data_IF_026709389811
#
_entry.id   IF_026709389811
#
_cell.length_a   1.000
_cell.length_b   1.000
_cell.length_c   1.000
_cell.angle_alpha   90.00
_cell.angle_beta   90.00
_cell.angle_gamma   90.00
#
_symmetry.space_group_name_H-M   'P 1'
#
loop_
_entity.id
_entity.type
_entity.pdbx_description
1 polymer ?
#
# COMPACT_ATOMS: atom_id res chain seq x y z
N UNK A 1 20.54 12.08 -18.47
CA UNK A 1 21.76 11.78 -17.91
C UNK A 1 21.64 11.63 -16.25
N UNK A 2 20.95 11.95 -15.80
CA UNK A 2 20.41 11.58 -13.94
C UNK A 2 20.25 10.16 -14.18
N UNK A 3 19.63 9.79 -14.64
CA UNK A 3 19.53 7.60 -15.20
C UNK A 3 20.50 6.51 -14.51
N UNK A 4 21.53 7.40 -15.56
CA UNK A 4 23.10 7.38 -15.71
C UNK A 4 24.31 7.24 -14.15
N UNK A 5 23.46 8.70 -13.40
CA UNK A 5 24.29 8.41 -12.03
C UNK A 5 23.61 7.73 -11.20
N UNK A 6 22.21 7.97 -11.31
CA UNK A 6 21.82 6.48 -9.92
C UNK A 6 22.20 5.59 -10.49
N UNK A 7 22.36 4.68 -12.03
CA UNK A 7 23.00 3.66 -11.97
C UNK A 7 24.23 3.32 -11.59
N UNK A 8 25.06 4.69 -11.60
CA UNK A 8 26.61 5.04 -11.25
C UNK A 8 26.61 4.47 -10.06
N UNK A 9 25.88 5.41 -8.85
CA UNK A 9 26.30 5.62 -7.40
C UNK A 9 25.63 4.18 -6.44
N UNK A 10 23.98 3.66 -7.06
CA UNK A 10 23.62 2.67 -7.14
C UNK A 10 24.80 1.29 -6.75
N UNK A 11 25.18 0.99 -7.90
CA UNK A 11 26.32 0.24 -7.82
C UNK A 11 27.39 0.50 -7.26
N UNK A 12 27.72 1.36 -6.77
CA UNK A 12 29.04 1.99 -5.64
C UNK A 12 28.90 0.83 -4.34
N UNK A 13 27.40 1.43 -4.17
CA UNK A 13 27.09 1.16 -2.68
C UNK A 13 26.46 -0.58 -2.53
N UNK A 14 26.40 -0.84 -3.94
CA UNK A 14 25.92 -2.48 -3.65
C UNK A 14 27.50 -3.37 -4.14
N UNK A 15 28.28 -2.97 -4.24
CA UNK A 15 29.33 -3.35 -4.36
C UNK A 15 30.05 -4.15 -3.41
N UNK A 16 30.13 -3.14 -2.46
CA UNK A 16 30.75 -3.27 -0.88
C UNK A 16 30.08 -4.66 -0.28
N UNK A 17 29.18 -4.43 -0.33
CA UNK A 17 28.81 -5.89 0.34
C UNK A 17 28.72 -6.98 -0.44
N UNK A 18 28.04 -7.35 -1.86
CA UNK A 18 27.71 -7.88 -2.83
C UNK A 18 29.36 -7.99 -3.93
N UNK A 19 29.36 -9.71 -4.29
CA UNK A 19 30.42 -9.87 -4.80
C UNK A 19 30.70 -9.35 -6.28
N UNK A 20 31.75 -8.80 -7.07
CA UNK A 20 31.99 -8.10 -8.17
C UNK A 20 31.05 -8.61 -9.71
N UNK A 21 30.53 -9.89 -9.26
CA UNK A 21 30.16 -10.52 -10.34
C UNK A 21 28.16 -10.19 -10.87
N UNK A 22 28.09 -9.22 -9.44
CA UNK A 22 26.49 -8.87 -9.26
C UNK A 22 26.55 -7.57 -9.67
N UNK A 23 27.95 -6.45 -9.89
CA UNK A 23 27.77 -5.27 -10.15
C UNK A 23 27.75 -5.32 -11.98
N UNK A 24 28.79 -6.10 -12.37
CA UNK A 24 29.02 -6.55 -13.42
C UNK A 24 27.77 -6.77 -14.41
N UNK A 25 27.08 -7.26 -14.12
CA UNK A 25 25.46 -7.84 -14.83
C UNK A 25 24.45 -6.67 -15.13
N UNK A 26 24.44 -6.38 -16.71
CA UNK A 26 23.83 -5.43 -16.80
C UNK A 26 21.81 -5.48 -15.81
N UNK A 27 21.56 -5.11 -15.23
CA UNK A 27 20.21 -5.28 -14.34
C UNK A 27 19.18 -5.48 -15.46
N UNK A 28 19.31 -6.83 -15.76
CA UNK A 28 18.01 -7.47 -16.82
C UNK A 28 16.72 -7.47 -16.22
N UNK A 29 15.39 -7.11 -17.00
CA UNK A 29 13.83 -7.28 -16.20
C UNK A 29 13.10 -8.56 -15.97
N UNK A 30 13.71 -9.81 -16.11
CA UNK A 30 13.92 -10.82 -15.17
C UNK A 30 14.62 -11.02 -14.13
N UNK A 31 15.37 -10.61 -13.98
CA UNK A 31 16.84 -10.45 -12.19
C UNK A 31 15.76 -9.38 -11.65
N UNK A 32 15.00 -8.77 -12.07
CA UNK A 32 14.84 -7.68 -11.32
C UNK A 32 12.95 -7.92 -10.74
N UNK A 33 12.73 -8.57 -11.55
CA UNK A 33 11.20 -9.37 -11.18
C UNK A 33 11.69 -10.53 -9.91
N UNK A 34 12.46 -11.27 -10.50
CA UNK A 34 12.78 -12.28 -9.54
C UNK A 34 13.21 -11.78 -7.77
N UNK A 35 13.93 -11.04 -7.63
CA UNK A 35 14.68 -10.06 -6.58
C UNK A 35 13.13 -9.78 -6.17
N UNK A 36 12.26 -9.07 -6.73
CA UNK A 36 11.05 -8.17 -6.03
C UNK A 36 10.28 -9.87 -5.54
N UNK A 37 9.78 -10.57 -6.16
CA UNK A 37 9.42 -11.80 -5.82
C UNK A 37 9.62 -12.17 -4.69
N UNK A 38 11.25 -12.47 -4.11
CA UNK A 38 11.55 -12.66 -3.00
C UNK A 38 11.36 -12.12 -1.66
N UNK A 39 11.41 -10.63 -2.19
CA UNK A 39 11.21 -9.13 -1.09
C UNK A 39 10.12 -9.28 -0.96
N UNK A 40 8.75 -9.55 -2.18
CA UNK A 40 7.35 -9.37 -1.36
C UNK A 40 7.65 -10.68 -0.47
N UNK A 41 7.85 -11.74 -0.66
CA UNK A 41 7.67 -13.45 -0.24
C UNK A 41 8.22 -13.00 1.24
N UNK A 42 9.09 -12.34 1.63
CA UNK A 42 9.88 -12.09 2.95
C UNK A 42 8.65 -11.17 3.30
N UNK A 43 8.52 -10.31 2.94
CA UNK A 43 7.68 -9.05 3.65
C UNK A 43 6.17 -9.50 3.85
N UNK A 44 5.71 -10.45 2.97
CA UNK A 44 4.36 -10.92 3.08
C UNK A 44 4.21 -11.92 4.13
N UNK A 45 5.26 -12.73 4.52
CA UNK A 45 5.82 -13.87 5.07
C UNK A 45 5.39 -13.15 7.06
N UNK A 46 7.02 -12.34 7.15
CA UNK A 46 7.22 -11.50 8.02
C UNK A 46 5.83 -10.90 8.49
N UNK A 47 5.00 -10.21 7.81
CA UNK A 47 3.49 -9.28 8.08
C UNK A 47 2.37 -10.77 8.90
N UNK A 48 2.89 -12.02 7.99
CA UNK A 48 1.68 -12.70 8.64
C UNK A 48 1.94 -13.46 9.72
N UNK A 49 3.82 -14.00 10.27
CA UNK A 49 4.05 -14.14 11.41
C UNK A 49 3.68 -13.42 12.48
N UNK A 50 4.44 -11.92 12.48
CA UNK A 50 4.08 -10.90 13.40
C UNK A 50 2.55 -10.45 13.89
N UNK A 51 1.81 -10.48 12.74
CA UNK A 51 0.05 -10.62 13.04
C UNK A 51 -0.01 -11.73 13.60
N UNK A 52 0.19 -13.46 13.86
CA UNK A 52 -0.02 -14.46 14.14
C UNK A 52 0.58 -14.35 15.73
N UNK A 53 2.13 -14.06 15.55
CA UNK A 53 2.69 -13.43 17.44
C UNK A 53 1.93 -12.48 18.02
N UNK A 54 1.89 -11.16 17.38
CA UNK A 54 1.10 -10.39 18.02
C UNK A 54 -0.54 -10.80 18.58
N UNK A 55 -0.72 -11.87 17.50
CA UNK A 55 -2.24 -12.23 18.13
C UNK A 55 -2.34 -13.44 19.59
N UNK A 56 -0.79 -14.16 19.42
CA UNK A 56 -0.68 -15.00 20.55
C UNK A 56 -0.36 -14.13 21.46
N UNK A 57 0.82 -12.72 21.82
CA UNK A 57 0.97 -12.21 22.74
C UNK A 57 0.30 -11.15 23.61
N UNK A 58 -0.18 -10.55 22.63
CA UNK A 58 -1.02 -9.07 22.90
C UNK A 58 -2.29 -9.59 24.14
N UNK A 59 -2.27 -9.57 24.82
CA UNK A 59 -3.83 -8.99 25.76
C UNK A 59 -4.51 -8.19 25.62
N UNK A 60 -5.51 -8.56 24.54
CA UNK A 60 -6.54 -7.92 23.97
C UNK A 60 -7.44 -8.41 22.68
N UNK A 61 -8.78 -8.57 22.54
CA UNK A 61 -8.91 -8.64 20.82
C UNK A 61 -8.83 -7.75 20.34
N UNK A 62 -9.56 -8.67 19.19
CA UNK A 62 -8.78 -8.06 17.86
C UNK A 62 -9.82 -6.60 17.77
N UNK A 63 -10.79 -6.29 18.42
CA UNK A 63 -11.17 -5.13 18.01
C UNK A 63 -10.75 -4.18 19.27
N UNK A 64 -10.29 -4.33 20.16
CA UNK A 64 -9.46 -3.41 21.14
C UNK A 64 -8.40 -2.87 20.76
N UNK A 65 -7.74 -3.75 19.82
CA UNK A 65 -6.65 -3.15 18.46
C UNK A 65 -6.80 -2.36 17.76
N UNK A 66 -7.97 -2.17 17.19
CA UNK A 66 -8.76 -1.65 16.21
C UNK A 66 -9.15 -0.03 16.75
N UNK A 67 -10.06 -0.46 17.64
CA UNK A 67 -10.28 1.23 18.89
C UNK A 67 -8.84 2.03 19.07
N UNK A 68 -7.74 1.17 19.45
CA UNK A 68 -6.40 1.78 19.58
C UNK A 68 -6.02 2.39 18.56
N UNK A 69 -5.74 1.99 17.47
CA UNK A 69 -5.43 2.06 15.68
C UNK A 69 -6.75 3.45 15.59
N UNK A 70 -7.91 3.46 15.64
CA UNK A 70 -8.75 4.96 15.38
C UNK A 70 -8.36 6.06 16.27
N UNK A 71 -8.11 5.58 17.78
CA UNK A 71 -7.74 6.41 18.57
C UNK A 71 -6.68 7.62 18.32
N UNK A 72 -5.35 7.06 17.36
CA UNK A 72 -4.35 7.53 17.25
C UNK A 72 -4.52 8.42 16.08
N UNK A 73 -5.72 8.65 15.36
CA UNK A 73 -6.31 9.81 15.18
C UNK A 73 -5.49 9.66 13.45
N UNK A 74 -5.22 8.43 12.89
CA UNK A 74 -4.13 8.47 11.68
C UNK A 74 -4.85 9.39 10.54
N UNK A 75 -4.46 10.31 9.86
CA UNK A 75 -4.62 10.81 8.88
C UNK A 75 -5.04 9.58 8.01
N UNK A 76 -6.01 10.18 7.02
CA UNK A 76 -6.77 9.41 5.97
C UNK A 76 -6.09 8.92 4.71
N UNK A 77 -4.80 9.57 4.27
CA UNK A 77 -3.50 9.55 3.41
C UNK A 77 -2.75 8.47 4.42
N UNK A 78 -2.61 8.40 5.44
CA UNK A 78 -1.62 7.22 5.98
C UNK A 78 -2.34 6.40 6.31
N UNK A 79 -3.60 5.96 6.06
CA UNK A 79 -4.57 4.85 6.53
C UNK A 79 -4.43 3.97 4.77
N UNK A 80 -4.80 4.87 4.07
CA UNK A 80 -5.07 4.38 2.70
C UNK A 80 -3.24 4.33 2.09
N UNK A 81 -2.32 4.75 2.28
CA UNK A 81 -0.79 4.16 1.79
C UNK A 81 -0.54 2.91 2.84
N UNK A 82 -0.82 2.32 3.92
CA UNK A 82 -1.08 1.45 5.10
C UNK A 82 -1.65 0.07 4.24
N UNK A 83 -2.54 0.21 4.02
CA UNK A 83 -3.17 -0.43 3.14
C UNK A 83 -2.85 -0.74 1.31
N UNK A 84 -2.73 0.35 0.92
CA UNK A 84 -1.95 -0.03 -0.53
C UNK A 84 -0.99 -0.46 -0.07
N UNK A 85 0.46 -0.25 0.73
CA UNK A 85 1.85 -1.08 1.35
C UNK A 85 1.38 -2.53 1.22
N UNK A 86 -0.19 -2.83 1.71
CA UNK A 86 -0.28 -4.72 2.19
C UNK A 86 -0.72 -5.04 0.87
N UNK A 87 -1.42 -4.08 -0.05
CA UNK A 87 -1.93 -5.05 -1.46
C UNK A 87 -1.10 -4.84 -2.00
N UNK A 88 -0.17 -4.31 -2.67
CA UNK A 88 0.64 -3.84 -3.68
C UNK A 88 1.11 -5.44 -3.59
N UNK A 89 2.07 -6.05 -2.59
CA UNK A 89 3.53 -6.82 -2.60
C UNK A 89 2.72 -8.46 -2.76
N UNK A 90 1.34 -8.68 -1.93
CA UNK A 90 0.36 -9.32 -1.81
C UNK A 90 0.11 -9.29 -3.36
N UNK A 91 -0.07 -8.80 -4.42
CA UNK A 91 -0.68 -8.90 -5.63
C UNK A 91 -0.08 -8.98 -6.74
N UNK A 92 1.41 -8.60 -6.25
CA UNK A 92 2.72 -8.47 -7.46
C UNK A 92 3.79 -10.33 -7.14
N UNK A 93 3.26 -10.86 -6.02
CA UNK A 93 3.98 -11.93 -5.36
C UNK A 93 2.57 -13.17 -5.90
N UNK A 94 1.54 -13.06 -6.17
CA UNK A 94 0.40 -14.22 -6.49
C UNK A 94 0.77 -14.31 -8.10
N UNK A 95 0.75 -13.10 -8.54
CA UNK A 95 0.96 -13.30 -9.83
C UNK A 95 2.30 -13.58 -10.86
N UNK A 96 3.38 -13.19 -9.69
CA UNK A 96 4.67 -13.94 -10.47
C UNK A 96 4.79 -15.09 -10.15
N UNK A 97 3.98 -15.88 -8.79
CA UNK A 97 3.78 -17.08 -8.49
C UNK A 97 3.43 -18.22 -9.44
N UNK A 98 2.29 -17.51 -9.97
CA UNK A 98 1.73 -18.26 -11.16
C UNK A 98 2.56 -18.36 -12.40
N UNK A 99 2.79 -17.23 -12.29
CA UNK A 99 4.30 -17.44 -13.52
C UNK A 99 5.56 -18.50 -13.47
N UNK A 100 6.03 -18.47 -11.92
CA UNK A 100 6.79 -19.33 -11.22
C UNK A 100 6.11 -20.66 -11.81
N UNK A 101 5.13 -21.19 -11.88
CA UNK A 101 4.26 -22.17 -11.79
C UNK A 101 4.39 -22.74 -12.79
N UNK A 102 3.78 -21.55 -13.83
CA UNK A 102 4.07 -22.04 -15.39
C UNK A 102 5.50 -22.36 -15.48
N UNK A 103 6.10 -21.90 -15.41
CA UNK A 103 7.80 -22.17 -15.37
C UNK A 103 8.13 -23.94 -15.46
N UNK A 104 7.68 -24.10 -13.78
CA UNK A 104 7.77 -25.35 -13.75
C UNK A 104 6.85 -26.16 -13.96
N UNK A 105 6.08 -26.25 -14.72
CA UNK A 105 5.44 -27.49 -16.14
C UNK A 105 6.25 -26.68 -17.58
N UNK A 106 7.38 -26.28 -17.60
CA UNK A 106 8.45 -26.36 -18.54
C UNK A 106 7.79 -25.57 -19.34
N UNK A 107 7.06 -24.16 -19.26
CA UNK A 107 5.77 -23.36 -20.62
C UNK A 107 7.12 -22.14 -20.63
N UNK A 108 7.43 -21.46 -21.49
CA UNK A 108 7.34 -19.88 -21.19
C UNK A 108 9.02 -19.66 -20.75
N UNK A 109 10.07 -20.79 -21.22
CA UNK A 109 11.17 -20.06 -20.35
C UNK A 109 12.39 -20.30 -21.89
N UNK A 110 12.05 -19.44 -23.37
CA UNK A 110 12.86 -18.70 -23.75
C UNK A 110 12.57 -17.61 -23.60
N UNK A 111 13.80 -16.47 -23.62
CA UNK A 111 14.18 -15.56 -23.66
C UNK A 111 13.64 -14.64 -23.98
N UNK A 112 12.66 -14.38 -25.02
CA UNK A 112 11.56 -13.48 -25.27
C UNK A 112 9.83 -13.62 -24.80
N UNK A 113 9.90 -14.66 -24.07
CA UNK A 113 8.77 -15.40 -23.26
C UNK A 113 8.89 -14.89 -21.94
N UNK A 114 10.19 -14.95 -21.48
CA UNK A 114 10.76 -14.48 -20.18
C UNK A 114 10.47 -12.94 -20.02
N UNK A 115 11.13 -12.28 -21.30
CA UNK A 115 10.38 -10.78 -21.17
C UNK A 115 9.04 -10.26 -21.20
N UNK A 116 8.48 -10.82 -22.41
CA UNK A 116 6.49 -10.85 -22.18
C UNK A 116 6.37 -11.21 -21.05
N UNK A 117 6.34 -12.18 -20.04
CA UNK A 117 5.43 -12.79 -18.93
C UNK A 117 6.17 -12.10 -17.88
N UNK A 118 7.04 -11.29 -17.82
CA UNK A 118 7.66 -10.10 -16.98
C UNK A 118 6.66 -9.05 -17.27
N UNK A 119 6.39 -8.65 -18.15
CA UNK A 119 5.83 -7.25 -18.46
C UNK A 119 4.26 -7.55 -18.10
N UNK A 120 3.86 -8.58 -18.06
CA UNK A 120 2.55 -9.12 -17.97
C UNK A 120 1.91 -9.21 -16.94
N UNK A 121 2.88 -9.94 -16.03
CA UNK A 121 2.91 -9.98 -14.64
C UNK A 121 2.68 -8.46 -13.97
N UNK A 122 3.39 -7.47 -14.16
CA UNK A 122 3.94 -5.97 -13.82
C UNK A 122 2.28 -5.31 -14.33
N UNK A 123 1.96 -5.96 -15.87
CA UNK A 123 0.12 -4.63 -15.71
C UNK A 123 -0.86 -5.33 -15.40
N UNK A 124 -0.94 -6.60 -14.88
CA UNK A 124 -1.65 -7.30 -14.16
C UNK A 124 -1.68 -7.11 -12.80
N UNK A 125 -0.24 -6.89 -11.98
CA UNK A 125 -0.38 -6.65 -11.19
C UNK A 125 -0.85 -5.39 -10.65
N UNK A 126 -0.75 -4.44 -11.72
CA UNK A 126 -1.16 -2.60 -11.71
C UNK A 126 -2.52 -2.60 -11.70
N UNK A 127 -2.83 -3.74 -12.69
CA UNK A 127 -4.40 -3.29 -12.40
C UNK A 127 -5.42 -3.78 -11.22
N UNK A 128 -5.17 -5.27 -10.56
CA UNK A 128 -5.64 -5.68 -9.78
C UNK A 128 -5.27 -4.67 -8.86
N UNK A 129 -4.35 -4.28 -8.15
CA UNK A 129 -3.54 -3.36 -7.11
C UNK A 129 -4.88 -1.99 -7.43
N UNK A 130 -5.08 -1.48 -8.71
CA UNK A 130 -5.95 -0.06 -9.15
C UNK A 130 -7.16 -0.42 -8.55
N UNK A 131 -8.02 -2.08 -9.10
CA UNK A 131 -9.60 -2.30 -8.68
C UNK A 131 -9.45 -2.31 -7.22
N UNK A 132 -8.22 -2.68 -6.16
CA UNK A 132 -8.67 -3.23 -5.03
C UNK A 132 -8.28 -2.02 -4.04
N UNK A 133 -7.37 -1.18 -4.57
CA UNK A 133 -7.17 0.16 -4.24
C UNK A 133 -8.14 1.12 -3.82
N UNK A 134 -8.96 1.13 -4.97
CA UNK A 134 -10.32 1.35 -5.59
C UNK A 134 -11.51 1.32 -4.28
N UNK A 135 -11.90 0.19 -4.33
CA UNK A 135 -12.77 -0.20 -3.39
C UNK A 135 -12.52 0.12 -1.70
N UNK A 136 -11.36 -0.10 -1.88
CA UNK A 136 -10.59 0.12 -0.46
C UNK A 136 -10.64 1.94 -0.16
N UNK A 137 -10.49 2.77 -0.88
CA UNK A 137 -11.43 4.36 -0.93
C UNK A 137 -12.76 4.54 -0.85
N UNK A 138 -13.55 3.72 -1.14
CA UNK A 138 -15.05 3.74 -1.23
C UNK A 138 -15.70 3.51 0.38
N UNK A 139 -14.85 2.44 0.97
CA UNK A 139 -14.87 2.00 2.21
C UNK A 139 -14.41 3.50 3.38
N UNK A 140 -14.14 4.10 3.05
CA UNK A 140 -13.16 5.54 3.99
C UNK A 140 -14.73 6.31 4.37
N UNK A 141 -15.30 6.58 5.12
CA UNK A 141 -16.93 7.36 4.96
C UNK A 141 -15.84 8.65 5.42
N UNK A 142 -16.35 9.91 4.16
CA UNK A 142 -16.29 10.47 4.78
C UNK A 142 -17.34 12.06 5.16
N UNK A 143 -17.21 11.26 6.68
CA UNK A 143 -17.92 11.30 7.35
C UNK A 143 -17.44 11.37 8.89
N UNK A 144 -15.98 12.56 8.90
CA UNK A 144 -15.16 12.83 9.86
C UNK A 144 -14.83 14.42 10.44
N UNK A 145 -15.85 15.47 9.35
CA UNK A 145 -15.53 16.94 9.88
C UNK A 145 -16.94 17.24 10.45
N UNK A 146 -17.86 17.36 11.61
CA UNK A 146 -18.34 18.08 12.01
C UNK A 146 -17.42 20.07 12.14
N UNK A 147 -17.57 20.28 10.72
CA UNK A 147 -16.69 21.86 10.86
C UNK A 147 -18.33 22.46 10.15
N UNK A 148 -19.10 23.25 11.11
CA UNK A 148 -20.18 23.77 11.24
C UNK A 148 -21.42 23.57 10.49
N UNK A 149 -22.27 23.23 11.58
CA UNK A 149 -23.55 23.29 12.01
C UNK A 149 -24.07 23.78 13.00
N UNK A 150 -22.99 24.78 13.72
CA UNK A 150 -23.82 24.88 15.34
C UNK A 150 -23.07 26.10 15.25
N UNK A 151 -23.25 27.33 14.31
CA UNK A 151 -23.14 28.40 14.34
C UNK A 151 -24.14 29.40 13.68
N UNK A 152 -25.03 28.33 13.25
CA UNK A 152 -26.83 28.96 12.45
C UNK A 152 -27.72 28.80 13.11
N UNK A 153 -27.46 28.09 14.25
CA UNK A 153 -28.93 27.75 15.26
C UNK A 153 -28.49 28.70 16.38
N UNK A 154 -27.97 29.96 16.76
CA UNK A 154 -28.09 30.26 18.16
C UNK A 154 -29.16 31.82 17.89
N UNK A 155 -30.00 31.97 18.28
CA UNK A 155 -31.38 32.89 17.76
C UNK A 155 -30.59 34.28 18.04
N UNK A 156 -30.82 34.62 17.24
CA UNK A 156 -30.93 36.65 17.48
C UNK A 156 -31.87 37.00 18.16
N UNK A 157 -31.38 37.09 19.57
CA UNK A 157 -31.98 37.83 20.51
C UNK A 157 -32.12 39.37 20.77
N UNK A 158 -32.66 40.08 19.96
CA UNK A 158 -33.25 40.98 19.73
C UNK A 158 -34.35 41.60 20.21
N UNK A 159 -34.81 42.30 21.17
CA UNK A 159 -35.44 42.44 21.95
C UNK A 159 -36.56 43.79 21.49
N UNK A 160 -37.78 43.78 20.36
CA UNK A 160 -38.24 44.84 19.78
C UNK A 160 -39.39 45.02 21.08
N UNK A 161 -39.55 46.44 20.97
CA UNK A 161 -40.20 46.47 22.06
C UNK A 161 -41.57 46.47 21.65
N UNK A 162 -42.43 45.76 23.01
CA UNK A 162 -43.89 45.71 22.72
C UNK A 162 -44.40 47.51 23.19
N UNK A 163 -45.59 47.45 21.85
CA UNK A 163 -46.28 48.55 21.94
C UNK A 163 -47.32 48.36 23.10
N UNK A 164 -47.00 49.65 24.29
CA UNK A 164 -48.05 49.73 25.29
C UNK A 164 -49.21 50.70 24.93
N UNK A 165 -50.67 50.08 24.86
CA UNK A 165 -51.51 50.70 23.94
C UNK A 165 -52.42 51.63 25.55
N UNK A 166 -52.27 53.21 25.56
CA UNK A 166 -53.09 53.78 26.94
C UNK A 166 -54.35 53.98 26.75
N UNK A 167 -54.99 53.99 27.70
CA UNK A 167 -56.07 54.04 28.31
C UNK A 167 -56.44 54.66 29.30
#
# INVERSE_FOLDING_TARGET
MAALLLRHVGCHCLCAHFSPRFCIRNGSLPMAISICHCGTGMALSTGVSLSGLLALLALGTFQSHLELVKFLCLGRSLIYTAKSALVFPLMYHTWNGIKHLVWDLGKGLKIPQLHQSGVVVSVLTGLSFSGLTATLRAEVPITGLPINDSLTSLPMLLPSPARAKFS
#
